data_IF_804645469180
#
_entry.id   IF_804645469180
#
_cell.length_a   1.000
_cell.length_b   1.000
_cell.length_c   1.000
_cell.angle_alpha   90.00
_cell.angle_beta   90.00
_cell.angle_gamma   90.00
#
_symmetry.space_group_name_H-M   'P 1'
#
loop_
_entity.id
_entity.type
_entity.pdbx_description
1 polymer ?
#
# COMPACT_ATOMS: atom_id res chain seq x y z
N UNK A 1 -5.40 -32.97 -11.94
CA UNK A 1 -5.28 -31.52 -10.95
C UNK A 1 -5.66 -30.65 -10.90
N UNK A 2 -5.84 -29.99 -9.89
CA UNK A 2 -6.86 -29.40 -9.78
C UNK A 2 -6.32 -27.92 -9.83
N UNK A 3 -7.18 -27.01 -11.28
CA UNK A 3 -7.21 -25.27 -11.09
C UNK A 3 -7.97 -24.67 -10.22
N UNK A 4 -7.49 -23.78 -9.50
CA UNK A 4 -8.22 -23.09 -8.28
C UNK A 4 -8.18 -21.56 -9.19
N UNK A 5 -9.40 -20.87 -9.25
CA UNK A 5 -10.10 -19.45 -9.57
C UNK A 5 -9.38 -18.43 -8.32
N UNK A 6 -8.61 -18.04 -8.34
CA UNK A 6 -7.82 -17.20 -7.23
C UNK A 6 -8.62 -15.80 -7.21
N UNK A 7 -8.41 -14.87 -8.46
CA UNK A 7 -9.56 -13.67 -8.70
C UNK A 7 -10.65 -13.64 -9.97
N UNK A 8 -11.28 -12.87 -10.29
CA UNK A 8 -11.56 -12.43 -10.70
C UNK A 8 -12.24 -11.15 -11.03
N UNK A 9 -12.41 -10.45 -12.44
CA UNK A 9 -12.51 -8.71 -12.99
C UNK A 9 -13.76 -9.23 -13.63
N UNK A 10 -14.72 -8.51 -13.48
CA UNK A 10 -15.83 -8.18 -13.91
C UNK A 10 -15.59 -6.90 -15.25
N UNK A 11 -14.89 -6.03 -15.15
CA UNK A 11 -14.44 -4.92 -15.76
C UNK A 11 -13.22 -5.67 -16.89
N UNK A 12 -12.68 -6.26 -16.54
CA UNK A 12 -11.92 -6.96 -18.38
C UNK A 12 -12.52 -8.65 -18.61
N UNK A 13 -13.34 -8.79 -17.80
CA UNK A 13 -14.06 -9.86 -18.24
C UNK A 13 -12.75 -11.06 -18.24
N UNK A 14 -12.29 -10.89 -16.72
CA UNK A 14 -10.84 -12.13 -17.10
C UNK A 14 -11.18 -12.82 -15.87
N UNK A 15 -10.16 -13.82 -16.09
CA UNK A 15 -10.26 -14.75 -13.96
C UNK A 15 -8.81 -15.26 -14.17
N UNK A 16 -7.88 -15.12 -13.17
CA UNK A 16 -6.91 -15.58 -12.41
C UNK A 16 -7.04 -16.84 -12.42
N UNK A 17 -6.16 -18.07 -12.61
CA UNK A 17 -6.28 -19.34 -12.18
C UNK A 17 -5.10 -19.74 -11.67
N UNK A 18 -5.08 -20.71 -10.61
CA UNK A 18 -3.69 -21.15 -10.02
C UNK A 18 -3.68 -22.54 -10.23
N UNK A 19 -2.12 -23.18 -11.22
CA UNK A 19 -2.50 -24.51 -11.22
C UNK A 19 -0.99 -24.97 -11.08
N UNK A 20 -0.39 -26.40 -10.85
CA UNK A 20 0.18 -26.69 -11.05
C UNK A 20 0.86 -27.46 -11.78
N UNK A 21 -0.03 -26.84 -13.01
CA UNK A 21 -0.02 -27.87 -14.90
C UNK A 21 0.75 -27.18 -15.38
N UNK A 22 2.00 -27.11 -16.05
CA UNK A 22 2.57 -26.81 -17.13
C UNK A 22 1.47 -26.27 -18.57
N UNK A 23 1.20 -27.19 -18.40
CA UNK A 23 0.38 -27.37 -19.95
C UNK A 23 -1.12 -26.71 -19.76
N UNK A 24 -1.39 -26.27 -18.83
CA UNK A 24 -2.56 -25.52 -18.32
C UNK A 24 -3.08 -24.82 -19.45
N UNK A 25 -2.09 -23.88 -19.74
CA UNK A 25 -2.33 -22.37 -20.43
C UNK A 25 -2.92 -23.19 -21.87
N UNK A 26 -2.01 -24.53 -22.59
CA UNK A 26 -2.69 -24.37 -23.51
C UNK A 26 -3.72 -25.37 -23.78
N UNK A 27 -4.60 -26.12 -22.09
CA UNK A 27 -6.02 -26.28 -22.00
C UNK A 27 -6.96 -25.43 -22.55
N UNK A 28 -6.57 -24.21 -21.52
CA UNK A 28 -7.12 -23.50 -21.13
C UNK A 28 -7.64 -22.26 -22.44
N UNK A 29 -6.99 -22.42 -23.37
CA UNK A 29 -6.38 -21.36 -24.51
C UNK A 29 -7.62 -22.29 -25.98
N UNK A 30 -8.47 -23.58 -25.37
CA UNK A 30 -8.76 -24.21 -26.41
C UNK A 30 -10.70 -24.63 -26.12
N UNK A 31 -11.05 -23.61 -24.64
CA UNK A 31 -12.16 -23.19 -24.51
C UNK A 31 -13.00 -22.48 -25.37
N UNK A 32 -14.40 -22.58 -25.52
CA UNK A 32 -14.75 -22.05 -27.13
C UNK A 32 -15.13 -20.17 -26.11
N UNK A 33 -14.97 -20.24 -24.91
CA UNK A 33 -15.29 -18.76 -24.92
C UNK A 33 -14.09 -18.60 -23.82
N UNK A 34 -12.93 -18.90 -23.83
CA UNK A 34 -11.87 -18.11 -23.60
C UNK A 34 -11.04 -17.52 -25.19
N UNK A 35 -10.86 -15.89 -24.73
CA UNK A 35 -10.20 -15.19 -25.97
C UNK A 35 -8.84 -15.12 -25.80
N UNK A 36 -8.05 -15.31 -24.91
CA UNK A 36 -6.55 -15.22 -24.98
C UNK A 36 -6.25 -15.86 -23.20
N UNK A 37 -5.29 -16.59 -23.25
CA UNK A 37 -4.82 -16.80 -21.68
C UNK A 37 -3.19 -16.36 -21.76
N UNK A 38 -2.57 -15.92 -21.01
CA UNK A 38 -1.43 -15.08 -20.56
C UNK A 38 -0.99 -15.87 -19.17
N UNK A 39 0.60 -16.33 -19.16
CA UNK A 39 1.15 -16.36 -17.79
C UNK A 39 1.64 -14.67 -17.31
N UNK A 40 0.76 -14.67 -15.76
CA UNK A 40 0.88 -13.54 -15.45
C UNK A 40 1.58 -13.47 -14.13
N UNK A 41 2.27 -14.80 -13.37
CA UNK A 41 3.33 -15.00 -12.61
C UNK A 41 3.76 -16.71 -12.33
N UNK A 42 4.96 -16.88 -12.13
CA UNK A 42 5.62 -17.89 -11.95
C UNK A 42 5.92 -18.18 -10.08
N UNK A 43 5.56 -18.52 -9.40
CA UNK A 43 6.32 -19.10 -8.06
C UNK A 43 7.44 -19.58 -8.11
N UNK A 44 8.27 -18.51 -7.76
CA UNK A 44 10.14 -19.32 -7.36
C UNK A 44 9.71 -20.42 -6.26
N UNK A 45 10.73 -21.59 -6.89
CA UNK A 45 10.66 -22.85 -6.41
C UNK A 45 11.70 -22.22 -4.74
N UNK A 46 12.02 -20.97 -4.50
CA UNK A 46 12.61 -20.93 -3.54
C UNK A 46 12.02 -19.25 -2.97
N UNK A 47 11.50 -18.80 -2.08
CA UNK A 47 11.87 -17.31 -1.62
C UNK A 47 12.99 -17.07 -0.82
N UNK A 48 13.43 -16.81 -1.69
CA UNK A 48 15.01 -16.07 -1.33
C UNK A 48 14.95 -14.69 -0.27
N UNK A 49 14.94 -15.00 1.13
CA UNK A 49 14.89 -14.18 2.21
C UNK A 49 15.79 -12.92 1.77
N UNK A 50 15.28 -11.66 1.66
CA UNK A 50 15.44 -10.62 1.04
C UNK A 50 16.31 -10.29 2.56
N UNK A 51 18.15 -10.02 2.34
CA UNK A 51 18.42 -9.80 3.37
C UNK A 51 18.29 -8.45 4.12
N UNK A 52 18.46 -8.47 5.43
CA UNK A 52 18.05 -7.37 6.29
C UNK A 52 18.78 -6.51 5.86
N UNK A 53 18.24 -4.72 4.78
CA UNK A 53 18.75 -4.17 4.73
C UNK A 53 19.36 -3.33 5.72
N UNK A 54 20.21 -2.65 5.34
CA UNK A 54 21.45 -1.98 5.75
C UNK A 54 20.08 -1.12 6.85
N UNK A 55 20.49 -0.83 8.26
CA UNK A 55 19.76 0.35 9.50
C UNK A 55 20.18 1.35 8.93
N UNK A 56 19.57 2.17 7.37
CA UNK A 56 20.23 3.72 7.37
C UNK A 56 19.39 4.56 9.05
N UNK A 57 21.00 4.83 9.73
CA UNK A 57 20.90 5.97 10.72
C UNK A 57 21.19 7.48 9.86
N UNK A 58 19.78 7.85 9.70
CA UNK A 58 19.64 9.20 9.02
C UNK A 58 20.10 9.64 10.21
N UNK A 59 21.27 10.22 10.14
CA UNK A 59 21.10 11.78 11.28
C UNK A 59 20.27 12.19 10.75
N UNK A 60 18.99 12.85 11.28
CA UNK A 60 18.24 14.06 11.02
C UNK A 60 19.33 15.16 11.46
N UNK A 61 19.50 15.71 10.99
CA UNK A 61 20.21 16.92 10.79
C UNK A 61 18.70 17.89 10.95
N UNK A 62 19.11 18.44 12.47
CA UNK A 62 18.17 19.00 12.89
C UNK A 62 18.15 20.51 12.15
N UNK A 63 17.22 20.29 10.98
CA UNK A 63 16.82 21.60 10.38
C UNK A 63 15.73 22.28 11.09
N UNK A 64 16.20 23.51 10.76
CA UNK A 64 15.34 24.75 11.85
C UNK A 64 14.36 25.01 11.48
N UNK A 65 13.62 23.91 12.59
CA UNK A 65 12.21 24.09 12.61
C UNK A 65 11.23 25.02 13.29
N UNK A 66 11.63 26.57 12.42
CA UNK A 66 11.45 27.78 13.29
C UNK A 66 10.37 27.83 11.92
N UNK A 67 9.72 27.33 11.30
CA UNK A 67 9.27 27.78 10.33
C UNK A 67 7.75 27.08 9.82
N UNK A 68 7.38 26.18 10.56
CA UNK A 68 5.98 25.18 10.11
C UNK A 68 5.21 24.75 11.41
N UNK A 69 4.10 26.43 10.76
CA UNK A 69 3.33 26.37 12.44
C UNK A 69 1.87 25.39 12.42
N UNK A 70 1.67 24.57 11.11
CA UNK A 70 0.56 23.49 11.49
C UNK A 70 1.14 22.18 10.97
N UNK A 71 1.65 22.01 9.94
CA UNK A 71 1.68 20.35 9.03
C UNK A 71 2.88 20.12 9.31
N UNK A 72 3.96 20.74 9.93
CA UNK A 72 5.42 20.57 10.49
C UNK A 72 5.98 20.10 9.17
N UNK A 73 6.96 18.81 8.85
CA UNK A 73 7.94 18.94 8.06
C UNK A 73 7.09 18.62 6.77
N UNK A 74 5.80 18.07 6.70
CA UNK A 74 4.90 18.07 5.52
C UNK A 74 4.29 19.54 5.19
N UNK A 75 5.00 20.74 5.21
CA UNK A 75 4.20 22.06 4.92
C UNK A 75 4.64 22.45 3.59
N UNK A 76 5.52 22.29 3.31
CA UNK A 76 6.22 22.51 1.94
C UNK A 76 5.75 21.08 0.91
N UNK A 77 5.67 20.58 1.16
CA UNK A 77 5.18 19.06 0.42
C UNK A 77 3.85 19.36 0.20
N UNK A 78 2.97 19.84 0.72
CA UNK A 78 1.40 20.04 0.99
C UNK A 78 1.28 21.52 0.22
N UNK A 79 2.00 22.35 0.37
CA UNK A 79 1.95 23.77 -0.19
C UNK A 79 2.32 23.39 -1.68
N UNK A 80 3.34 22.89 -2.08
CA UNK A 80 3.43 22.28 -4.02
C UNK A 80 2.49 21.57 -4.45
N UNK A 81 1.32 21.13 -3.97
CA UNK A 81 0.03 20.44 -4.52
C UNK A 81 -1.04 21.61 -3.87
N UNK A 82 -0.66 22.45 -3.41
CA UNK A 82 -2.11 22.79 -2.93
C UNK A 82 -3.03 22.86 -1.37
N UNK A 83 -2.31 21.44 -0.90
CA UNK A 83 -3.10 21.13 0.11
C UNK A 83 -3.08 21.64 1.18
N UNK A 84 -2.20 22.59 1.56
CA UNK A 84 -2.21 23.61 2.76
C UNK A 84 -4.02 24.40 2.50
N UNK A 85 -4.09 25.00 1.57
CA UNK A 85 -5.15 26.06 1.14
C UNK A 85 -6.25 24.76 1.31
N UNK A 86 -6.31 23.31 0.82
CA UNK A 86 -7.16 22.32 0.91
C UNK A 86 -7.86 22.21 2.39
N UNK A 87 -6.91 22.04 3.40
CA UNK A 87 -7.39 21.49 4.47
C UNK A 87 -7.78 23.04 5.40
N UNK A 88 -6.93 24.28 5.10
CA UNK A 88 -7.53 25.53 5.51
C UNK A 88 -9.25 25.68 5.19
N UNK A 89 -9.85 24.91 3.54
CA UNK A 89 -11.09 25.17 3.68
C UNK A 89 -11.65 23.88 4.32
N UNK A 90 -11.34 22.83 4.98
CA UNK A 90 -11.56 21.83 5.91
C UNK A 90 -11.78 20.71 4.70
N UNK A 91 -10.99 20.44 4.09
CA UNK A 91 -11.23 19.45 3.52
C UNK A 91 -9.36 18.57 3.72
N UNK A 92 -10.26 17.63 4.47
CA UNK A 92 -8.63 16.83 4.60
C UNK A 92 -9.10 15.34 4.85
N UNK A 93 -10.07 14.71 3.54
CA UNK A 93 -10.04 13.86 3.52
C UNK A 93 -11.42 12.74 4.11
N UNK A 94 -12.34 13.69 5.26
CA UNK A 94 -13.44 13.35 6.28
C UNK A 94 -14.50 12.75 5.08
N UNK A 95 -14.90 11.44 5.39
CA UNK A 95 -15.93 10.68 4.69
C UNK A 95 -15.43 10.25 3.13
N UNK A 96 -13.71 10.32 3.01
CA UNK A 96 -12.72 9.44 2.09
C UNK A 96 -12.59 8.34 2.49
N UNK A 97 -12.67 7.10 1.45
CA UNK A 97 -12.04 5.71 1.67
C UNK A 97 -10.90 5.81 1.12
N UNK A 98 -9.67 5.37 1.26
CA UNK A 98 -8.45 5.69 0.25
C UNK A 98 -8.21 3.64 0.50
N UNK A 99 -7.75 3.34 -0.28
CA UNK A 99 -7.21 1.97 -0.33
C UNK A 99 -5.13 2.23 -0.99
N UNK A 100 -4.61 2.07 -0.39
CA UNK A 100 -3.28 2.17 -0.52
C UNK A 100 -2.21 0.37 -0.75
N UNK A 101 -2.43 0.28 -2.29
CA UNK A 101 -2.11 -0.72 -2.53
C UNK A 101 -0.58 -0.91 -2.52
N UNK A 102 0.14 -1.85 -1.98
CA UNK A 102 1.56 -1.58 -2.12
C UNK A 102 2.49 -2.88 -1.88
N UNK A 103 3.43 -2.88 -1.73
CA UNK A 103 4.27 -4.26 -1.26
C UNK A 103 4.19 -4.93 0.32
N UNK A 104 3.99 -3.74 1.24
CA UNK A 104 3.85 -4.26 2.52
C UNK A 104 3.74 -3.11 3.49
N UNK A 105 3.58 -2.72 4.80
CA UNK A 105 3.42 -1.76 5.34
C UNK A 105 4.50 -1.87 6.95
N UNK A 106 5.78 -2.10 6.82
CA UNK A 106 6.54 -2.23 7.60
C UNK A 106 6.58 -1.58 8.87
N UNK A 107 6.10 -2.49 10.03
CA UNK A 107 5.98 -1.75 11.34
C UNK A 107 5.03 -0.34 11.36
N UNK A 108 3.87 0.02 10.65
CA UNK A 108 3.05 0.89 10.59
C UNK A 108 1.70 0.36 11.34
N UNK A 109 1.50 -0.41 12.48
CA UNK A 109 0.98 -0.87 13.42
C UNK A 109 1.76 -0.97 14.71
N UNK A 110 3.04 -0.51 14.55
CA UNK A 110 3.70 0.16 15.84
C UNK A 110 4.36 1.89 15.70
N UNK A 111 4.18 2.05 15.15
CA UNK A 111 4.85 3.52 14.64
C UNK A 111 3.65 4.17 15.38
N UNK A 112 4.17 5.05 16.44
CA UNK A 112 3.08 5.71 16.80
C UNK A 112 2.58 6.85 16.24
N UNK A 113 3.33 7.26 15.45
CA UNK A 113 2.40 8.46 14.40
C UNK A 113 1.17 7.97 13.68
N UNK A 114 1.30 6.31 13.39
CA UNK A 114 -0.20 5.33 12.83
C UNK A 114 -0.90 5.69 13.83
N UNK A 115 -0.99 5.62 15.07
CA UNK A 115 -1.95 4.92 16.53
C UNK A 115 -3.20 6.11 15.78
N UNK A 116 -3.53 6.92 15.57
CA UNK A 116 -4.86 7.29 14.99
C UNK A 116 -5.06 7.52 14.19
N UNK A 117 -4.98 6.89 12.97
CA UNK A 117 -5.00 6.86 11.66
C UNK A 117 -6.56 6.10 11.83
N UNK A 118 -7.56 6.39 10.75
CA UNK A 118 -8.81 5.34 10.46
C UNK A 118 -8.41 4.62 9.97
N UNK A 119 -7.48 3.34 10.35
CA UNK A 119 -7.37 2.28 9.45
C UNK A 119 -8.67 0.98 9.80
N UNK A 120 -9.89 1.10 8.39
CA UNK A 120 -10.70 0.13 8.33
C UNK A 120 -10.63 -1.37 8.19
N UNK A 121 -9.11 -1.43 7.63
CA UNK A 121 -8.94 -2.95 7.20
C UNK A 121 -7.56 -2.99 6.19
N UNK A 122 -6.96 -4.23 6.14
CA UNK A 122 -6.11 -4.18 5.54
C UNK A 122 -6.28 -6.34 4.33
N UNK A 123 -5.68 -6.26 4.02
CA UNK A 123 -5.16 -8.03 3.22
C UNK A 123 -4.18 -8.22 2.20
N UNK A 124 -3.72 -9.35 2.32
CA UNK A 124 -2.66 -9.51 1.46
C UNK A 124 -2.74 -10.56 0.59
N UNK A 125 -3.43 -9.98 -0.92
CA UNK A 125 -3.65 -10.32 -1.65
C UNK A 125 -2.18 -11.19 -3.01
N UNK A 126 -1.16 -11.23 -2.13
CA UNK A 126 0.23 -11.85 -3.18
C UNK A 126 0.54 -13.44 -2.03
N UNK A 127 -0.12 -12.92 -0.92
CA UNK A 127 0.48 -14.16 -0.09
C UNK A 127 -0.30 -14.43 0.88
N UNK A 128 -1.51 -15.15 0.55
CA UNK A 128 -2.87 -14.96 1.19
C UNK A 128 -2.04 -15.84 2.81
N UNK A 129 -1.25 -16.48 2.96
CA UNK A 129 -1.55 -17.20 4.26
C UNK A 129 0.03 -15.92 4.74
N UNK A 130 0.53 -15.11 4.58
CA UNK A 130 1.13 -13.75 5.17
C UNK A 130 0.80 -13.92 6.41
N UNK A 131 1.48 -13.67 7.75
CA UNK A 131 1.23 -13.74 8.85
C UNK A 131 1.00 -12.01 9.05
N UNK A 132 1.40 -11.74 8.61
CA UNK A 132 1.23 -10.01 8.35
C UNK A 132 1.32 -9.00 7.28
N UNK A 133 0.09 -8.25 6.48
CA UNK A 133 1.31 -7.09 5.77
C UNK A 133 2.41 -6.41 6.84
N UNK A 134 2.43 -6.05 7.97
CA UNK A 134 3.09 -5.10 8.43
C UNK A 134 4.56 -5.58 8.72
N UNK A 135 4.65 -6.61 8.59
CA UNK A 135 6.33 -7.41 8.50
C UNK A 135 6.83 -7.31 7.43
N UNK A 136 6.32 -6.84 6.68
CA UNK A 136 7.13 -7.04 5.00
C UNK A 136 6.98 -5.63 4.38
N UNK A 137 7.86 -5.11 3.79
CA UNK A 137 8.40 -3.73 3.06
C UNK A 137 7.81 -2.72 3.80
N UNK A 138 8.94 -1.91 3.47
CA UNK A 138 8.54 -0.37 4.08
C UNK A 138 8.09 0.62 3.25
N UNK A 139 7.87 0.30 2.44
CA UNK A 139 7.79 1.36 1.34
C UNK A 139 5.76 1.81 1.13
N UNK A 140 5.23 0.43 1.65
CA UNK A 140 3.78 1.48 1.79
C UNK A 140 3.47 2.22 3.10
N UNK A 141 4.21 1.50 3.98
CA UNK A 141 3.97 2.55 5.33
C UNK A 141 4.92 3.82 4.96
N UNK A 142 5.92 3.93 4.39
CA UNK A 142 6.52 5.50 3.53
C UNK A 142 5.28 5.87 2.86
N UNK A 143 4.47 5.48 2.09
CA UNK A 143 3.60 6.38 1.40
C UNK A 143 2.32 6.51 2.47
N UNK A 144 2.04 5.31 3.20
CA UNK A 144 0.52 5.82 4.21
C UNK A 144 0.98 7.17 4.56
N UNK A 145 2.22 7.60 5.36
CA UNK A 145 2.83 8.53 5.46
C UNK A 145 2.21 9.70 5.67
N UNK A 146 2.78 10.08 3.93
CA UNK A 146 2.63 11.04 3.58
C UNK A 146 0.65 11.74 3.30
N UNK A 147 -0.14 10.57 3.49
CA UNK A 147 -0.99 10.45 3.62
C UNK A 147 -2.16 10.63 4.59
N UNK A 148 -1.89 9.90 5.67
CA UNK A 148 -2.75 9.42 6.82
C UNK A 148 -2.14 10.44 8.23
N UNK A 149 -1.13 10.62 8.47
CA UNK A 149 -0.12 10.87 10.09
C UNK A 149 -1.36 12.19 9.94
N UNK A 150 -1.62 12.72 11.14
CA UNK A 150 -2.30 13.80 12.25
C UNK A 150 -1.39 14.36 12.98
N UNK A 151 0.15 14.70 12.96
CA UNK A 151 0.22 15.30 13.67
C UNK A 151 0.95 16.35 14.01
N UNK A 152 -0.02 17.61 14.23
CA UNK A 152 -0.01 19.02 13.94
C UNK A 152 1.33 19.42 14.50
N UNK A 153 2.09 20.28 13.90
CA UNK A 153 3.42 21.07 14.10
C UNK A 153 4.60 20.20 13.97
N UNK A 154 4.11 18.79 13.79
CA UNK A 154 5.08 17.86 13.33
C UNK A 154 5.29 17.34 12.04
N UNK A 155 4.13 16.46 11.67
CA UNK A 155 3.83 15.80 10.40
C UNK A 155 2.38 15.86 10.27
N UNK A 156 1.95 16.19 8.86
CA UNK A 156 0.37 16.23 8.88
C UNK A 156 0.22 15.99 7.33
N UNK A 157 -0.44 14.76 7.06
CA UNK A 157 -0.38 14.18 5.40
C UNK A 157 -1.34 15.12 4.72
N UNK A 158 -1.34 14.38 3.38
CA UNK A 158 -2.36 14.96 2.54
C UNK A 158 -4.22 14.79 3.12
N UNK A 159 -4.70 13.84 3.43
CA UNK A 159 -5.90 12.96 4.06
C UNK A 159 -5.76 12.62 4.91
N UNK A 160 -5.33 13.26 6.26
CA UNK A 160 -5.42 12.70 7.70
C UNK A 160 -6.52 11.98 8.30
N UNK A 161 -7.76 13.02 7.36
CA UNK A 161 -9.05 12.56 8.12
C UNK A 161 -10.14 11.36 7.75
N UNK A 162 -9.20 10.73 6.49
CA UNK A 162 -9.30 9.67 5.76
C UNK A 162 -9.89 8.45 6.56
N UNK A 163 -10.60 7.60 5.94
CA UNK A 163 -10.25 6.31 5.80
C UNK A 163 -9.32 5.33 5.10
N UNK A 164 -9.12 4.50 5.73
CA UNK A 164 -7.41 3.27 4.99
C UNK A 164 -7.86 1.87 4.94
N UNK A 165 -7.65 1.77 4.17
CA UNK A 165 -7.45 0.07 3.79
C UNK A 165 -5.90 0.24 2.98
N UNK A 166 -5.59 -1.15 3.47
CA UNK A 166 -4.12 -1.13 2.83
C UNK A 166 -4.16 -2.97 2.94
#
# INVERSE_FOLDING_TARGET
AGMKVVSRSRWSNTIVVRTKDGEATGRLSHLPFVSDVRMVWVSPDSIVPTPPRPKYHTEIEQRDTSIHASHGVAQQQLEMVGGVKLHERGFRGQGMTIAVLDAGFLNADLIPAFRDINLVGYADFVVPQSRSIFAEMEHGANVLSILAINKPGVYVGAAPDAAYWL
#
